data_IF_724387198251
#
_entry.id   IF_724387198251
#
_cell.length_a   1.000
_cell.length_b   1.000
_cell.length_c   1.000
_cell.angle_alpha   90.00
_cell.angle_beta   90.00
_cell.angle_gamma   90.00
#
_symmetry.space_group_name_H-M   'P 1'
#
loop_
_entity.id
_entity.type
_entity.pdbx_description
1 polymer ?
#
# COMPACT_ATOMS: atom_id res chain seq x y z
N UNK A 1 42.96 4.89 -52.76
CA UNK A 1 42.56 6.28 -52.88
C UNK A 1 41.57 6.80 -51.81
N UNK A 2 41.57 8.03 -52.16
CA UNK A 2 40.39 8.76 -51.85
C UNK A 2 40.07 8.73 -50.15
N UNK A 3 40.09 9.40 -49.16
CA UNK A 3 40.37 10.86 -48.72
C UNK A 3 39.37 11.43 -47.91
N UNK A 4 39.19 12.39 -47.17
CA UNK A 4 39.88 13.60 -47.07
C UNK A 4 39.84 14.36 -46.15
N UNK A 5 40.94 15.38 -45.10
CA UNK A 5 40.64 15.91 -44.56
C UNK A 5 39.88 16.95 -43.84
N UNK A 6 39.46 17.44 -42.66
CA UNK A 6 39.28 18.51 -42.61
C UNK A 6 39.52 18.68 -40.90
N UNK A 7 40.48 20.00 -40.71
CA UNK A 7 41.33 21.07 -39.50
C UNK A 7 40.05 22.07 -39.50
N UNK A 8 39.57 22.05 -38.07
CA UNK A 8 39.20 23.43 -37.69
C UNK A 8 38.99 23.14 -36.02
N UNK A 9 39.76 24.27 -34.59
CA UNK A 9 40.55 25.59 -35.24
C UNK A 9 40.72 25.98 -33.51
N UNK A 10 41.91 26.61 -33.82
CA UNK A 10 42.51 27.93 -32.81
C UNK A 10 42.01 27.59 -31.26
N UNK A 11 43.58 27.38 -30.57
CA UNK A 11 43.96 27.52 -29.30
C UNK A 11 43.62 29.05 -28.88
N UNK A 12 43.20 29.63 -28.02
CA UNK A 12 43.28 30.76 -27.30
C UNK A 12 44.24 30.42 -25.78
N UNK A 13 45.33 30.99 -25.96
CA UNK A 13 45.83 30.93 -24.43
C UNK A 13 45.25 31.79 -23.67
N UNK A 14 45.55 31.99 -22.46
CA UNK A 14 46.34 32.14 -21.01
C UNK A 14 46.04 31.51 -19.76
N UNK A 15 47.13 30.69 -19.67
CA UNK A 15 47.36 31.14 -17.09
C UNK A 15 46.44 30.43 -16.90
N UNK A 16 46.81 28.99 -16.83
CA UNK A 16 47.46 29.22 -15.29
C UNK A 16 47.98 27.35 -14.38
N UNK A 17 49.40 27.43 -14.44
CA UNK A 17 49.75 25.82 -14.26
C UNK A 17 48.69 25.06 -12.75
N UNK A 18 48.50 23.93 -12.87
CA UNK A 18 48.79 22.96 -11.90
C UNK A 18 48.27 21.16 -13.12
N UNK A 19 48.77 20.73 -14.13
CA UNK A 19 48.48 19.49 -14.33
C UNK A 19 49.33 18.47 -13.46
N UNK A 20 48.52 18.44 -12.57
CA UNK A 20 48.28 16.81 -12.39
C UNK A 20 47.79 16.48 -13.60
N UNK A 21 48.97 15.83 -14.23
CA UNK A 21 48.68 14.94 -15.18
C UNK A 21 48.65 13.34 -14.67
N UNK A 22 47.20 13.16 -14.98
CA UNK A 22 46.95 11.57 -14.19
C UNK A 22 47.40 10.20 -14.96
N UNK A 23 48.60 9.40 -14.69
CA UNK A 23 49.06 8.52 -15.61
C UNK A 23 47.86 7.96 -16.55
N UNK A 24 48.15 7.24 -17.42
CA UNK A 24 46.98 6.63 -18.49
C UNK A 24 46.60 5.92 -17.47
N UNK A 25 45.33 5.58 -17.46
CA UNK A 25 44.55 4.62 -16.94
C UNK A 25 45.00 3.04 -16.95
N UNK A 26 45.34 2.70 -17.81
CA UNK A 26 46.52 1.39 -18.18
C UNK A 26 47.58 0.82 -17.32
N UNK A 27 48.24 2.04 -17.14
CA UNK A 27 49.28 2.30 -16.13
C UNK A 27 48.90 2.09 -14.58
N UNK A 28 47.80 2.58 -14.20
CA UNK A 28 47.52 2.34 -12.76
C UNK A 28 46.55 1.03 -12.42
N UNK A 29 46.08 0.18 -13.84
CA UNK A 29 45.57 -0.90 -13.74
C UNK A 29 46.83 -2.20 -13.88
N UNK A 30 47.78 -1.75 -14.31
CA UNK A 30 48.70 -2.65 -14.32
C UNK A 30 49.55 -2.80 -12.92
N UNK A 31 49.94 -1.12 -12.37
CA UNK A 31 50.42 -1.51 -10.80
C UNK A 31 49.50 -2.17 -9.88
N UNK A 32 48.16 -1.62 -10.07
CA UNK A 32 47.11 -2.84 -9.01
C UNK A 32 47.02 -4.29 -9.29
N UNK A 33 47.14 -4.46 -10.70
CA UNK A 33 47.84 -6.36 -10.62
C UNK A 33 48.94 -6.62 -9.82
N UNK A 34 49.74 -5.32 -9.87
CA UNK A 34 50.85 -6.31 -9.49
C UNK A 34 51.70 -6.43 -8.30
N UNK A 35 50.21 -5.11 -7.48
CA UNK A 35 50.42 -5.41 -5.95
C UNK A 35 49.18 -6.19 -5.82
N UNK A 36 47.96 -6.60 -6.11
CA UNK A 36 47.33 -7.79 -5.96
C UNK A 36 46.54 -7.35 -5.40
N UNK A 37 46.14 -5.35 -5.57
CA UNK A 37 45.01 -5.43 -4.95
C UNK A 37 43.40 -5.57 -5.60
N UNK A 38 42.59 -6.09 -4.70
CA UNK A 38 41.26 -6.34 -5.25
C UNK A 38 40.90 -5.31 -6.54
N UNK A 39 40.36 -6.03 -7.45
CA UNK A 39 39.63 -4.73 -8.54
C UNK A 39 38.61 -4.25 -7.90
N UNK A 40 38.88 -2.77 -8.36
CA UNK A 40 37.86 -1.98 -7.57
C UNK A 40 36.14 -2.33 -8.62
N UNK A 41 35.04 -2.58 -7.01
CA UNK A 41 33.91 -2.99 -7.44
C UNK A 41 33.11 -1.92 -8.60
N UNK A 42 32.68 -2.63 -9.72
CA UNK A 42 32.21 -1.82 -10.57
C UNK A 42 30.98 -1.66 -10.30
N UNK A 43 30.46 -0.59 -10.37
CA UNK A 43 29.02 0.25 -10.12
C UNK A 43 27.88 -0.82 -10.65
N UNK A 44 28.36 -1.47 -11.01
CA UNK A 44 27.38 -2.26 -11.60
C UNK A 44 27.28 -3.47 -10.91
N UNK A 45 28.16 -4.54 -10.47
CA UNK A 45 28.23 -4.95 -9.60
C UNK A 45 27.58 -5.05 -8.61
N UNK A 46 27.53 -3.92 -7.37
CA UNK A 46 27.15 -3.25 -6.47
C UNK A 46 25.63 -3.12 -6.57
N UNK A 47 24.75 -2.71 -7.88
CA UNK A 47 23.60 -2.97 -7.50
C UNK A 47 22.87 -4.00 -8.10
N UNK A 48 23.56 -4.84 -8.86
CA UNK A 48 23.17 -6.37 -8.27
C UNK A 48 23.10 -7.08 -6.87
N UNK A 49 24.12 -6.71 -6.77
CA UNK A 49 24.44 -7.73 -4.80
C UNK A 49 23.56 -6.67 -3.82
N UNK A 50 23.36 -5.82 -4.48
CA UNK A 50 21.95 -5.19 -3.02
C UNK A 50 20.53 -5.38 -3.84
N UNK A 51 20.52 -5.56 -5.15
CA UNK A 51 19.14 -6.01 -5.60
C UNK A 51 18.62 -7.68 -4.80
N UNK A 52 19.52 -8.18 -5.35
CA UNK A 52 19.72 -9.90 -4.55
C UNK A 52 19.85 -10.11 -3.03
N UNK A 53 20.07 -8.93 -2.82
CA UNK A 53 20.10 -9.05 -1.12
C UNK A 53 19.08 -8.60 -0.16
N UNK A 54 18.50 -7.89 -0.96
CA UNK A 54 16.82 -6.92 -0.76
C UNK A 54 15.86 -8.49 -1.14
N UNK A 55 15.87 -8.66 -1.93
CA UNK A 55 15.08 -9.94 -2.22
C UNK A 55 14.85 -11.04 -1.48
N UNK A 56 16.31 -11.41 -0.92
CA UNK A 56 16.65 -12.55 -0.20
C UNK A 56 15.84 -11.79 1.30
N UNK A 57 16.01 -10.90 1.68
CA UNK A 57 14.96 -10.52 3.06
C UNK A 57 13.73 -10.58 3.07
N UNK A 58 13.14 -9.51 1.50
CA UNK A 58 11.73 -9.90 1.48
C UNK A 58 11.59 -11.37 1.52
N UNK A 59 12.23 -12.36 1.35
CA UNK A 59 11.15 -13.51 0.97
C UNK A 59 11.29 -14.22 2.28
N UNK A 60 12.94 -13.88 3.03
CA UNK A 60 12.76 -14.41 4.62
C UNK A 60 11.85 -14.22 5.67
N UNK A 61 11.36 -12.90 4.91
CA UNK A 61 10.33 -12.12 6.02
C UNK A 61 9.17 -13.12 5.65
N UNK A 62 8.63 -12.91 4.31
CA UNK A 62 6.99 -13.58 4.16
C UNK A 62 7.27 -15.03 4.15
N UNK A 63 8.37 -15.68 4.34
CA UNK A 63 8.64 -16.96 4.81
C UNK A 63 8.11 -17.47 6.16
N UNK A 64 8.58 -16.30 7.35
CA UNK A 64 8.82 -16.50 8.60
C UNK A 64 6.67 -15.83 8.45
N UNK A 65 6.66 -14.73 8.27
CA UNK A 65 5.32 -14.46 7.80
C UNK A 65 4.10 -15.30 7.46
N UNK A 66 4.60 -16.66 6.99
CA UNK A 66 3.57 -17.57 6.17
C UNK A 66 2.73 -17.01 4.71
N UNK A 67 3.37 -15.80 4.41
CA UNK A 67 2.72 -15.33 3.42
C UNK A 67 3.45 -15.82 1.86
N UNK A 68 2.43 -15.88 0.66
CA UNK A 68 2.35 -16.15 -0.45
C UNK A 68 3.62 -15.02 -1.25
N UNK A 69 4.50 -15.42 -1.47
CA UNK A 69 5.23 -14.95 -2.63
C UNK A 69 4.35 -14.54 -4.11
N UNK A 70 4.13 -13.53 -4.50
CA UNK A 70 3.23 -13.06 -4.99
C UNK A 70 3.11 -11.61 -5.88
N UNK A 71 4.17 -10.78 -5.37
CA UNK A 71 4.54 -9.83 -5.32
C UNK A 71 5.60 -9.36 -6.45
N UNK A 72 5.63 -8.24 -7.58
CA UNK A 72 6.64 -7.63 -8.25
C UNK A 72 8.01 -7.63 -7.80
N UNK A 73 9.10 -8.15 -8.56
CA UNK A 73 10.94 -8.42 -7.72
C UNK A 73 11.30 -7.23 -8.47
N UNK A 74 11.34 -6.50 -8.12
CA UNK A 74 11.57 -4.71 -8.64
C UNK A 74 12.00 -4.13 -7.78
N UNK A 75 13.04 -3.23 -7.73
CA UNK A 75 13.53 -2.53 -6.65
C UNK A 75 13.20 -1.96 -6.02
N UNK A 76 12.58 -1.07 -6.66
CA UNK A 76 11.30 0.24 -5.68
C UNK A 76 10.18 -0.73 -5.50
N UNK A 77 9.46 -1.59 -6.25
CA UNK A 77 8.03 -2.31 -5.24
C UNK A 77 8.42 -2.88 -4.32
N UNK A 78 9.52 -3.54 -4.30
CA UNK A 78 10.71 -4.07 -2.89
C UNK A 78 10.26 -3.22 -1.83
N UNK A 79 10.79 -1.70 -2.09
CA UNK A 79 10.99 -1.14 -0.74
C UNK A 79 10.05 -0.75 -0.44
N UNK A 80 8.46 -0.19 -1.31
CA UNK A 80 7.59 0.50 -0.74
C UNK A 80 6.39 -1.33 -0.27
N UNK A 81 6.85 -2.41 -0.82
CA UNK A 81 6.54 -3.58 -0.35
C UNK A 81 6.37 -3.91 1.62
N UNK A 82 8.25 -3.74 1.70
CA UNK A 82 8.39 -3.52 2.82
C UNK A 82 8.08 -2.31 4.28
N UNK A 83 8.34 -1.50 3.62
CA UNK A 83 7.59 -0.46 3.92
C UNK A 83 5.63 -0.46 4.67
N UNK A 84 5.09 -0.73 3.27
CA UNK A 84 3.87 -0.89 3.65
C UNK A 84 3.58 -2.88 4.70
N UNK A 85 4.40 -3.67 4.89
CA UNK A 85 4.68 -4.43 5.22
C UNK A 85 4.90 -4.58 6.90
N UNK A 86 5.07 -3.06 6.97
CA UNK A 86 6.07 -2.40 8.46
C UNK A 86 4.26 -2.74 9.61
N UNK A 87 5.33 -3.44 10.66
CA UNK A 87 3.92 -3.86 11.76
C UNK A 87 2.63 -2.23 12.08
N UNK A 88 3.29 -1.58 12.20
CA UNK A 88 2.90 -0.17 12.22
C UNK A 88 1.71 0.58 11.27
N UNK A 89 1.76 0.20 9.77
CA UNK A 89 0.91 0.58 8.78
C UNK A 89 -0.03 -0.36 9.60
N UNK A 90 0.34 -1.79 9.23
CA UNK A 90 -0.68 -2.89 9.58
C UNK A 90 -1.50 -3.04 10.72
N UNK A 91 -1.17 -2.34 11.53
CA UNK A 91 -1.90 -1.95 12.98
C UNK A 91 -2.56 -0.78 12.94
N UNK A 92 -2.04 0.42 12.34
CA UNK A 92 -2.57 1.61 11.70
C UNK A 92 -4.22 1.39 10.86
N UNK A 93 -3.95 0.21 9.62
CA UNK A 93 -4.99 0.03 9.27
C UNK A 93 -6.22 -0.57 10.13
N UNK A 94 -5.95 -1.84 10.98
CA UNK A 94 -6.57 -2.74 12.02
C UNK A 94 -7.18 -1.66 12.94
N UNK A 95 -6.58 -0.59 13.26
CA UNK A 95 -7.05 0.45 13.82
C UNK A 95 -8.18 1.58 13.42
N UNK A 96 -8.37 1.93 12.03
CA UNK A 96 -8.56 2.68 11.26
C UNK A 96 -9.94 1.51 11.01
N UNK A 97 -9.86 0.06 10.69
CA UNK A 97 -11.06 -0.54 10.53
C UNK A 97 -11.78 -0.25 11.96
N UNK A 98 -11.31 -0.73 12.90
CA UNK A 98 -12.00 -0.64 14.29
C UNK A 98 -12.56 0.75 14.19
N UNK A 99 -11.97 1.77 14.20
CA UNK A 99 -12.62 2.89 14.04
C UNK A 99 -13.80 3.22 13.21
N UNK A 100 -13.75 2.99 11.99
CA UNK A 100 -14.82 2.53 10.74
C UNK A 100 -16.29 1.75 11.97
N UNK A 101 -15.60 0.75 12.18
CA UNK A 101 -16.94 -0.19 12.92
C UNK A 101 -17.75 0.23 14.39
N UNK A 102 -16.87 1.21 14.89
CA UNK A 102 -17.34 2.07 16.02
C UNK A 102 -18.06 3.32 16.33
N UNK A 103 -17.77 3.94 14.66
CA UNK A 103 -18.47 5.24 14.26
C UNK A 103 -20.19 4.70 13.95
N UNK A 104 -20.69 3.16 13.75
CA UNK A 104 -21.79 2.61 13.68
C UNK A 104 -22.15 2.91 15.04
N UNK A 105 -21.51 3.01 16.08
CA UNK A 105 -22.48 3.21 17.51
C UNK A 105 -22.96 4.56 17.68
N UNK A 106 -21.94 5.66 16.97
CA UNK A 106 -22.17 7.23 17.42
C UNK A 106 -23.14 7.53 16.31
N UNK A 107 -23.46 7.16 15.13
CA UNK A 107 -24.47 7.44 14.11
C UNK A 107 -26.26 6.93 14.57
N UNK A 108 -27.29 7.93 13.90
CA UNK A 108 -28.08 7.30 14.35
C UNK A 108 -28.99 6.27 13.70
N UNK A 109 -29.65 5.58 14.34
CA UNK A 109 -29.54 5.66 15.88
C UNK A 109 -28.57 5.48 16.79
N UNK A 110 -28.46 6.41 17.57
CA UNK A 110 -27.27 6.44 18.45
C UNK A 110 -27.34 5.11 19.28
N UNK A 111 -26.90 4.23 20.27
CA UNK A 111 -26.32 2.92 20.66
C UNK A 111 -26.32 3.29 22.09
N UNK A 112 -25.77 4.95 22.35
CA UNK A 112 -25.64 5.34 23.77
C UNK A 112 -26.80 6.02 24.46
N UNK A 113 -27.43 4.83 25.09
CA UNK A 113 -28.75 4.87 25.99
C UNK A 113 -28.22 3.86 27.50
N UNK A 114 -28.41 4.25 28.67
CA UNK A 114 -28.39 4.07 30.03
C UNK A 114 -29.53 3.04 29.89
N UNK A 115 -30.67 2.81 28.89
CA UNK A 115 -31.61 1.59 28.68
C UNK A 115 -31.60 1.40 27.50
N UNK A 116 -32.14 0.25 27.22
CA UNK A 116 -32.72 -0.37 25.86
C UNK A 116 -34.16 -0.67 25.74
N UNK A 117 -35.11 -0.14 27.30
CA UNK A 117 -36.34 -0.64 27.52
C UNK A 117 -37.11 0.33 26.67
N UNK A 118 -38.16 0.00 25.93
CA UNK A 118 -38.83 0.91 24.94
C UNK A 118 -39.77 1.78 25.63
N UNK A 119 -39.96 1.09 27.62
CA UNK A 119 -40.99 1.61 27.91
C UNK A 119 -40.64 3.14 29.18
N UNK A 120 -39.20 3.21 28.97
CA UNK A 120 -37.96 3.72 29.42
C UNK A 120 -36.82 4.68 29.12
N UNK A 121 -37.38 5.14 27.96
CA UNK A 121 -36.28 5.32 26.97
C UNK A 121 -36.32 7.03 26.80
N UNK A 122 -35.03 7.46 27.43
CA UNK A 122 -34.47 9.12 27.16
C UNK A 122 -34.16 9.34 25.99
N UNK A 123 -34.18 10.76 26.22
CA UNK A 123 -33.96 11.09 24.50
C UNK A 123 -32.26 10.28 24.20
N UNK A 124 -32.04 10.31 23.07
CA UNK A 124 -30.83 10.07 22.91
C UNK A 124 -29.98 11.08 22.69
N UNK A 125 -28.84 11.15 23.32
CA UNK A 125 -27.31 11.85 22.55
C UNK A 125 -27.45 12.11 21.26
N UNK A 126 -27.01 12.93 20.71
CA UNK A 126 -27.41 13.49 18.78
C UNK A 126 -26.03 14.04 18.97
N UNK A 127 -25.20 13.60 18.07
CA UNK A 127 -23.37 13.89 18.24
C UNK A 127 -23.65 15.10 16.79
N UNK A 128 -22.86 15.61 16.76
CA UNK A 128 -22.63 16.59 15.57
C UNK A 128 -22.65 15.86 14.16
N UNK A 129 -23.50 15.49 13.37
CA UNK A 129 -23.12 15.06 12.28
C UNK A 129 -22.04 15.21 11.34
N UNK A 130 -21.41 16.24 11.44
CA UNK A 130 -20.48 16.96 10.52
C UNK A 130 -19.01 16.10 11.17
N UNK A 131 -19.00 15.92 12.37
CA UNK A 131 -17.81 15.48 12.78
C UNK A 131 -17.38 14.35 12.36
N UNK A 132 -19.18 13.10 11.94
CA UNK A 132 -18.69 12.11 12.04
C UNK A 132 -18.11 11.66 10.59
N UNK A 133 -18.80 12.68 9.52
CA UNK A 133 -18.75 12.42 8.39
C UNK A 133 -17.21 12.81 7.96
N UNK A 134 -16.64 13.94 8.61
CA UNK A 134 -15.21 14.22 8.57
C UNK A 134 -14.33 12.74 8.74
N UNK A 135 -14.97 12.29 9.78
CA UNK A 135 -13.74 10.99 10.50
C UNK A 135 -14.44 9.78 9.69
N UNK A 136 -15.32 9.73 8.89
CA UNK A 136 -15.69 8.68 8.31
C UNK A 136 -14.83 8.77 6.85
N UNK A 137 -15.11 10.35 6.43
CA UNK A 137 -13.90 10.31 5.32
C UNK A 137 -12.81 10.76 5.16
N UNK A 138 -12.26 10.54 6.75
CA UNK A 138 -10.47 10.26 6.62
C UNK A 138 -10.57 8.63 6.42
N UNK A 139 -11.25 7.74 7.18
CA UNK A 139 -10.93 6.57 7.21
C UNK A 139 -11.31 5.73 6.07
N UNK A 140 -12.46 6.26 5.39
CA UNK A 140 -12.59 5.65 3.82
C UNK A 140 -10.95 6.13 2.84
N UNK A 141 -10.53 7.05 3.00
CA UNK A 141 -9.99 8.09 1.70
C UNK A 141 -8.45 6.92 1.89
N UNK A 142 -8.24 6.32 3.74
CA UNK A 142 -7.00 5.50 3.86
C UNK A 142 -7.11 4.57 3.57
N UNK A 143 -8.88 4.04 3.51
CA UNK A 143 -9.05 2.21 2.54
C UNK A 143 -8.08 2.41 0.97
N UNK A 144 -8.96 3.26 0.32
CA UNK A 144 -8.86 3.83 -0.40
C UNK A 144 -6.99 3.53 -1.23
N UNK A 145 -6.61 4.53 -0.25
CA UNK A 145 -5.13 4.54 -0.50
C UNK A 145 -4.25 3.44 -0.34
N UNK A 146 -4.17 2.58 0.79
CA UNK A 146 -4.22 1.41 1.35
C UNK A 146 -4.42 0.50 0.17
N UNK A 147 -5.73 0.30 -0.17
CA UNK A 147 -5.86 -0.78 -1.08
C UNK A 147 -4.88 -0.14 -2.30
N UNK A 148 -5.28 0.45 -2.70
CA UNK A 148 -4.24 1.34 -4.58
C UNK A 148 -3.07 0.68 -4.35
N UNK A 149 -2.15 0.87 -3.02
CA UNK A 149 -0.63 0.83 -2.90
C UNK A 149 -0.45 -1.03 -2.74
N UNK A 150 -1.30 -1.91 -2.38
CA UNK A 150 -1.54 -3.24 -2.25
C UNK A 150 -1.76 -3.79 -4.00
N UNK A 151 -2.55 -3.15 -4.84
CA UNK A 151 -3.03 -3.02 -6.04
C UNK A 151 -1.33 -3.27 -7.11
N UNK A 152 -0.81 -1.90 -6.41
CA UNK A 152 0.31 -1.37 -7.10
C UNK A 152 1.35 -2.52 -6.88
N UNK A 153 1.54 -3.09 -5.47
CA UNK A 153 2.86 -4.14 -5.09
C UNK A 153 2.64 -5.97 -5.69
N UNK A 154 0.67 -5.84 -5.17
CA UNK A 154 0.99 -7.01 -6.27
C UNK A 154 0.52 -7.30 -7.68
N UNK A 155 0.22 -6.18 -7.93
CA UNK A 155 0.35 -6.26 -9.37
C UNK A 155 -1.18 -6.07 -9.82
N UNK A 156 -1.70 -5.87 -10.92
CA UNK A 156 -3.04 -6.08 -11.52
C UNK A 156 -3.95 -7.67 -11.98
N UNK A 157 -2.80 -8.33 -12.55
CA UNK A 157 -2.87 -9.51 -12.77
C UNK A 157 -3.51 -10.59 -11.27
N UNK A 158 -2.57 -10.64 -10.69
CA UNK A 158 -3.23 -11.18 -8.93
C UNK A 158 -4.32 -10.96 -8.56
N UNK A 159 -4.10 -9.53 -8.47
CA UNK A 159 -5.59 -8.62 -7.85
C UNK A 159 -6.68 -9.15 -8.11
N UNK A 160 -6.92 -9.37 -9.50
CA UNK A 160 -8.12 -9.55 -10.19
C UNK A 160 -8.46 -11.46 -10.11
N UNK A 161 -7.63 -12.25 -9.38
CA UNK A 161 -7.65 -13.57 -9.23
C UNK A 161 -8.13 -13.29 -7.72
N UNK A 162 -8.14 -12.41 -6.87
CA UNK A 162 -8.58 -12.97 -5.82
C UNK A 162 -9.68 -11.84 -5.43
N UNK A 163 -10.71 -12.95 -5.51
CA UNK A 163 -12.16 -12.22 -5.40
C UNK A 163 -12.59 -11.52 -4.07
N UNK A 164 -12.04 -12.04 -3.19
CA UNK A 164 -12.31 -11.16 -1.58
C UNK A 164 -11.51 -10.05 -1.90
N UNK A 165 -10.44 -9.57 -2.55
CA UNK A 165 -9.64 -8.43 -2.67
C UNK A 165 -10.65 -7.82 -3.98
N UNK A 166 -11.51 -8.04 -4.89
CA UNK A 166 -12.60 -6.91 -5.71
C UNK A 166 -13.04 -6.55 -5.25
N UNK A 167 -13.86 -7.83 -4.52
CA UNK A 167 -15.16 -7.59 -3.07
C UNK A 167 -14.66 -6.19 -2.75
N UNK A 168 -13.47 -5.86 -1.82
CA UNK A 168 -13.08 -5.00 -0.83
C UNK A 168 -13.00 -3.70 -1.44
N UNK A 169 -12.30 -4.00 -3.04
CA UNK A 169 -12.17 -2.80 -3.85
C UNK A 169 -13.61 -2.05 -4.12
N UNK A 170 -14.39 -2.80 -5.02
CA UNK A 170 -15.62 -2.30 -5.36
C UNK A 170 -16.72 -1.57 -4.06
N UNK A 171 -16.15 -2.36 -2.96
CA UNK A 171 -17.05 -1.91 -1.91
C UNK A 171 -16.41 -0.25 -1.66
N UNK A 172 -15.45 -0.25 -1.56
CA UNK A 172 -14.33 1.08 -0.95
C UNK A 172 -14.93 2.08 -1.83
N UNK A 173 -14.83 1.68 -3.19
CA UNK A 173 -15.24 3.19 -3.82
C UNK A 173 -16.85 3.59 -3.70
N UNK A 174 -17.62 2.36 -3.57
CA UNK A 174 -18.93 2.58 -3.84
C UNK A 174 -19.09 3.41 -2.47
N UNK A 175 -18.37 3.07 -1.25
CA UNK A 175 -18.70 4.01 0.06
C UNK A 175 -17.73 5.51 0.06
N UNK A 176 -16.98 5.65 -1.15
CA UNK A 176 -16.40 6.78 -1.16
C UNK A 176 -17.91 7.77 -2.04
N UNK A 177 -18.15 7.02 -3.33
CA UNK A 177 -18.95 7.53 -4.23
C UNK A 177 -20.36 8.32 -3.39
N UNK A 178 -20.90 7.28 -2.25
CA UNK A 178 -21.70 7.48 -1.43
C UNK A 178 -21.74 8.76 0.02
N UNK A 179 -20.53 8.69 -0.14
CA UNK A 179 -19.88 9.62 1.07
C UNK A 179 -19.55 11.54 0.35
N UNK A 180 -18.71 10.74 -0.93
CA UNK A 180 -19.16 12.51 -1.68
C UNK A 180 -20.50 12.76 -1.95
N UNK A 181 -21.30 11.33 -2.57
CA UNK A 181 -22.97 12.56 -2.07
C UNK A 181 -22.96 12.93 -1.04
N UNK A 182 -23.52 12.25 0.13
CA UNK A 182 -23.02 12.96 1.14
C UNK A 182 -23.19 14.35 1.59
N UNK A 183 -21.59 14.36 1.11
CA UNK A 183 -20.73 15.49 1.18
C UNK A 183 -21.75 17.27 0.65
N UNK A 184 -22.20 16.14 -0.58
CA UNK A 184 -22.58 17.46 -1.91
C UNK A 184 -24.09 17.49 -1.34
N UNK A 185 -24.67 16.64 -0.57
CA UNK A 185 -26.33 16.67 -0.09
C UNK A 185 -26.49 17.49 1.10
N UNK A 186 -25.56 17.09 2.36
CA UNK A 186 -24.99 17.91 3.28
C UNK A 186 -26.35 18.64 4.01
N UNK A 187 -26.69 19.41 3.13
CA UNK A 187 -28.19 20.80 2.77
C UNK A 187 -29.26 20.27 3.04
N UNK A 188 -29.51 19.31 2.30
CA UNK A 188 -30.81 18.13 2.56
C UNK A 188 -30.72 17.21 3.26
N UNK A 189 -31.44 17.27 4.35
CA UNK A 189 -31.51 16.30 5.73
C UNK A 189 -31.75 14.58 4.83
N UNK A 190 -30.87 13.91 4.68
CA UNK A 190 -31.49 12.44 4.24
C UNK A 190 -31.69 11.43 5.23
N UNK A 191 -32.56 11.31 5.79
CA UNK A 191 -33.19 10.18 6.26
C UNK A 191 -33.14 8.87 5.36
N UNK A 192 -32.70 8.77 4.37
CA UNK A 192 -32.32 7.48 3.39
C UNK A 192 -31.62 6.35 4.32
N UNK A 193 -31.89 5.15 3.54
CA UNK A 193 -31.08 3.70 4.16
C UNK A 193 -29.96 4.53 3.50
N UNK A 194 -28.38 4.26 4.68
CA UNK A 194 -27.48 4.10 4.60
C UNK A 194 -26.73 2.94 3.63
N UNK A 195 -27.09 2.39 2.63
CA UNK A 195 -26.29 1.28 2.53
C UNK A 195 -24.36 0.98 2.91
N UNK A 196 -23.82 1.97 2.95
CA UNK A 196 -22.47 1.70 3.58
C UNK A 196 -22.80 0.93 4.88
N UNK A 197 -23.39 1.07 5.62
CA UNK A 197 -23.66 0.36 7.34
C UNK A 197 -23.37 -1.10 6.76
N UNK A 198 -24.15 -1.37 5.85
CA UNK A 198 -24.44 -2.70 5.41
C UNK A 198 -22.71 -3.50 4.84
N UNK A 199 -22.15 -2.67 4.73
CA UNK A 199 -20.98 -2.93 4.05
C UNK A 199 -19.42 -3.14 4.86
N UNK A 200 -19.71 -2.35 6.07
CA UNK A 200 -18.92 -2.11 7.62
C UNK A 200 -18.02 -3.27 7.57
N UNK A 201 -18.44 -4.11 8.36
CA UNK A 201 -18.61 -5.88 8.69
C UNK A 201 -17.76 -6.53 7.46
N UNK A 202 -17.68 -6.34 6.32
CA UNK A 202 -16.80 -7.04 4.87
C UNK A 202 -15.97 -6.56 4.84
N UNK A 203 -15.27 -4.99 5.40
CA UNK A 203 -13.89 -4.71 5.73
C UNK A 203 -13.37 -5.11 6.86
N UNK A 204 -14.10 -5.99 7.90
CA UNK A 204 -13.29 -6.43 8.49
C UNK A 204 -13.24 -8.38 8.59
N UNK A 205 -14.14 -8.82 7.73
CA UNK A 205 -13.92 -10.06 7.07
C UNK A 205 -12.59 -9.78 5.65
N UNK A 206 -12.42 -8.84 5.42
CA UNK A 206 -11.56 -8.72 4.47
C UNK A 206 -9.87 -8.81 5.20
N UNK A 207 -10.09 -8.24 6.34
CA UNK A 207 -8.66 -8.33 7.02
C UNK A 207 -8.03 -9.62 7.59
N UNK A 208 -9.20 -10.57 7.85
CA UNK A 208 -8.66 -11.90 8.50
C UNK A 208 -9.13 -12.82 7.45
N UNK A 209 -7.72 -13.42 7.83
CA UNK A 209 -7.46 -14.98 7.02
C UNK A 209 -8.28 -16.07 7.41
N UNK A 210 -8.30 -16.11 8.84
CA UNK A 210 -9.10 -16.98 10.01
C UNK A 210 -10.48 -17.37 9.73
N UNK A 211 -11.19 -15.75 9.44
CA UNK A 211 -12.74 -15.87 8.81
C UNK A 211 -13.40 -15.90 8.33
N UNK A 212 -12.22 -15.78 6.51
CA UNK A 212 -12.62 -16.34 5.48
C UNK A 212 -12.63 -17.95 5.05
N UNK A 213 -11.44 -18.04 6.12
CA UNK A 213 -11.73 -19.90 6.31
C UNK A 213 -13.26 -20.25 7.24
N UNK A 214 -13.22 -19.76 7.66
CA UNK A 214 -14.46 -20.07 8.73
C UNK A 214 -16.10 -19.86 7.95
N UNK A 215 -15.98 -18.63 7.39
CA UNK A 215 -16.96 -18.73 6.36
C UNK A 215 -16.83 -19.63 5.50
N UNK A 216 -16.09 -19.85 4.74
CA UNK A 216 -15.84 -20.71 3.99
C UNK A 216 -16.48 -22.33 4.24
N UNK A 217 -15.81 -22.55 5.50
CA UNK A 217 -16.32 -24.00 6.46
C UNK A 217 -18.11 -24.08 6.74
N UNK A 218 -17.94 -22.55 7.16
CA UNK A 218 -19.95 -22.55 7.42
C UNK A 218 -20.88 -22.88 5.63
N UNK A 219 -20.10 -22.16 5.00
CA UNK A 219 -21.19 -22.54 3.60
C UNK A 219 -20.59 -23.96 3.18
N UNK A 220 -19.81 -24.85 3.16
CA UNK A 220 -19.58 -25.84 3.02
C UNK A 220 -20.68 -26.83 3.44
N UNK A 221 -20.93 -26.62 4.96
CA UNK A 221 -22.05 -27.26 5.71
C UNK A 221 -23.05 -26.80 5.13
N UNK A 222 -23.33 -25.49 4.87
CA UNK A 222 -24.88 -25.40 4.42
C UNK A 222 -25.06 -25.87 3.48
N UNK A 223 -24.41 -26.07 2.65
CA UNK A 223 -24.62 -27.16 1.31
C UNK A 223 -25.29 -28.27 1.52
N UNK A 224 -24.46 -28.70 2.80
CA UNK A 224 -24.49 -30.62 3.12
C UNK A 224 -26.12 -30.57 3.59
N UNK A 225 -26.22 -29.67 4.47
CA UNK A 225 -28.00 -29.10 5.04
C UNK A 225 -28.64 -29.48 4.31
N UNK A 226 -28.83 -28.72 3.03
CA UNK A 226 -29.94 -28.02 2.03
C UNK A 226 -29.57 -29.42 0.58
N UNK A 227 -28.93 -30.07 0.83
CA UNK A 227 -29.22 -31.33 0.17
C UNK A 227 -29.42 -32.79 0.52
#
# INVERSE_FOLDING_TARGET
MRGRETVSSVNTVDGLDHIIVSPPVTLKNRLRNFVGLPKPIDDDDCSWSTHTLLCATVFLEDAVNYQSIVHKVSNHYLLVYRWFSCSLIQNLHRVALTINLCLAFFERPSSFSITSDVRDRPARIVFPYVLLMIIEGVTLIWFFVYICTKIACLGIEHARKRFWFIAFFIVTVYSLCEWFVMIAVVRYSYDGIRLRRIFRPLFMVESSQLMKKALKAVQKDLVTIIA
#
